data_IF_076056358042
#
_entry.id   IF_076056358042
#
_cell.length_a   1.000
_cell.length_b   1.000
_cell.length_c   1.000
_cell.angle_alpha   90.00
_cell.angle_beta   90.00
_cell.angle_gamma   90.00
#
_symmetry.space_group_name_H-M   'P 1'
#
loop_
_entity.id
_entity.type
_entity.pdbx_description
1 polymer ?
#
# COMPACT_ATOMS: atom_id res chain seq x y z
N UNK A 1 -17.58 -9.26 -9.70
CA UNK A 1 -16.70 -10.26 -9.10
C UNK A 1 -15.22 -9.66 -8.43
N UNK A 2 -14.14 -9.68 -9.73
CA UNK A 2 -13.43 -9.40 -9.69
C UNK A 2 -12.80 -7.87 -9.19
N UNK A 3 -13.87 -6.58 -9.36
CA UNK A 3 -13.29 -5.62 -8.29
C UNK A 3 -13.35 -5.92 -7.10
N UNK A 4 -14.32 -6.35 -6.71
CA UNK A 4 -14.98 -7.00 -4.76
C UNK A 4 -13.69 -8.06 -4.62
N UNK A 5 -12.93 -8.87 -5.30
CA UNK A 5 -12.13 -9.93 -5.03
C UNK A 5 -10.61 -8.80 -4.67
N UNK A 6 -10.44 -8.11 -5.42
CA UNK A 6 -9.27 -6.63 -5.63
C UNK A 6 -9.65 -6.12 -4.38
N UNK A 7 -10.88 -5.66 -3.93
CA UNK A 7 -10.89 -4.85 -2.54
C UNK A 7 -10.71 -5.82 -1.14
N UNK A 8 -11.29 -6.57 -1.31
CA UNK A 8 -11.34 -8.04 0.00
C UNK A 8 -10.02 -8.08 -0.22
N UNK A 9 -8.90 -8.33 -0.95
CA UNK A 9 -7.46 -9.04 -1.28
C UNK A 9 -6.75 -7.69 -1.03
N UNK A 10 -7.11 -6.34 -0.86
CA UNK A 10 -6.15 -5.37 -0.45
C UNK A 10 -6.41 -5.22 1.15
N UNK A 11 -7.69 -5.38 2.13
CA UNK A 11 -8.33 -5.24 3.22
C UNK A 11 -7.56 -6.42 3.60
N UNK A 12 -7.55 -7.37 3.22
CA UNK A 12 -6.57 -8.83 3.95
C UNK A 12 -5.12 -8.26 4.34
N UNK A 13 -4.36 -8.28 3.01
CA UNK A 13 -3.43 -7.54 2.97
C UNK A 13 -2.60 -6.58 3.93
N UNK A 14 -3.54 -5.31 4.26
CA UNK A 14 -4.01 -4.06 5.22
C UNK A 14 -3.92 -4.89 6.47
N UNK A 15 -4.66 -5.67 6.61
CA UNK A 15 -5.29 -6.48 8.09
C UNK A 15 -4.22 -7.14 8.72
N UNK A 16 -3.25 -8.35 7.43
CA UNK A 16 -2.48 -9.01 7.69
C UNK A 16 -0.97 -7.97 8.03
N UNK A 17 -0.78 -6.70 7.32
CA UNK A 17 0.52 -6.03 7.37
C UNK A 17 0.36 -5.37 8.62
N UNK A 18 -0.88 -4.81 9.46
CA UNK A 18 -0.71 -4.56 11.01
C UNK A 18 -0.45 -5.75 12.01
N UNK A 19 -1.05 -6.94 11.55
CA UNK A 19 -0.91 -7.59 12.43
C UNK A 19 0.50 -8.17 12.65
N UNK A 20 1.77 -7.91 11.80
CA UNK A 20 3.05 -8.19 11.50
C UNK A 20 3.63 -7.23 12.36
N UNK A 21 3.27 -5.88 11.85
CA UNK A 21 3.83 -4.84 12.71
C UNK A 21 3.31 -4.68 13.93
N UNK A 22 2.36 -5.13 14.61
CA UNK A 22 2.25 -5.02 16.14
C UNK A 22 2.64 -6.22 16.66
N UNK A 23 3.45 -7.34 15.83
CA UNK A 23 4.18 -8.34 16.62
C UNK A 23 5.62 -8.51 16.45
N UNK A 24 6.29 -7.29 15.45
CA UNK A 24 7.39 -7.10 15.04
C UNK A 24 7.93 -5.89 16.31
N UNK A 25 6.81 -4.66 16.47
CA UNK A 25 7.11 -4.01 17.71
C UNK A 25 7.23 -4.63 19.21
N UNK A 26 6.12 -6.06 19.31
CA UNK A 26 6.67 -6.44 21.04
C UNK A 26 7.60 -6.94 20.79
N UNK A 27 8.02 -7.75 19.77
CA UNK A 27 9.74 -8.26 19.66
C UNK A 27 11.16 -7.20 20.08
N UNK A 28 10.56 -6.17 19.28
CA UNK A 28 11.11 -4.78 19.94
C UNK A 28 11.16 -4.10 20.89
N UNK A 29 10.18 -4.24 21.41
CA UNK A 29 10.18 -4.11 23.20
C UNK A 29 10.50 -4.93 24.19
N UNK A 30 10.46 -6.21 23.79
CA UNK A 30 11.55 -7.38 24.44
C UNK A 30 12.54 -7.57 24.46
N UNK A 31 13.38 -6.91 23.21
CA UNK A 31 14.65 -6.70 23.23
C UNK A 31 15.83 -5.45 23.94
N UNK A 32 14.62 -4.55 24.01
CA UNK A 32 14.96 -3.07 24.15
C UNK A 32 15.03 -3.50 26.52
N UNK A 33 14.06 -4.03 26.05
CA UNK A 33 13.87 -4.00 27.61
C UNK A 33 14.79 -5.62 28.57
N UNK A 34 15.11 -6.54 27.60
CA UNK A 34 16.15 -7.33 28.17
C UNK A 34 17.60 -6.95 28.16
N UNK A 35 17.87 -5.33 26.94
CA UNK A 35 18.89 -4.95 26.72
C UNK A 35 19.32 -4.19 28.45
N UNK A 36 18.47 -4.04 29.00
CA UNK A 36 18.38 -2.87 30.31
C UNK A 36 18.71 -3.43 31.04
N UNK A 37 18.68 -5.14 31.41
CA UNK A 37 19.08 -5.99 32.52
C UNK A 37 20.23 -6.47 32.35
N UNK A 38 20.70 -5.73 31.25
CA UNK A 38 22.36 -6.18 30.92
C UNK A 38 22.95 -7.75 30.74
N UNK A 39 21.70 -8.52 30.18
CA UNK A 39 21.60 -9.75 30.28
C UNK A 39 22.17 -10.28 28.50
N UNK A 40 23.20 -10.20 28.13
CA UNK A 40 23.72 -10.49 26.80
C UNK A 40 23.83 -12.11 27.04
N UNK A 41 22.63 -12.67 26.14
CA UNK A 41 22.48 -13.99 26.22
C UNK A 41 22.52 -14.30 25.12
N UNK A 42 22.28 -15.57 24.79
CA UNK A 42 22.62 -16.42 23.23
C UNK A 42 20.81 -16.36 22.82
N UNK A 43 19.93 -16.23 23.45
CA UNK A 43 18.39 -15.69 23.06
C UNK A 43 18.22 -14.37 22.56
N UNK A 44 19.21 -13.73 23.54
CA UNK A 44 19.10 -12.12 22.74
C UNK A 44 19.36 -11.73 21.50
N UNK A 45 20.55 -12.39 21.60
CA UNK A 45 21.11 -12.18 19.97
C UNK A 45 20.10 -12.86 18.56
N UNK A 46 19.57 -14.21 19.10
CA UNK A 46 19.00 -14.78 18.59
C UNK A 46 17.55 -13.95 18.09
N UNK A 47 17.04 -13.51 19.23
CA UNK A 47 15.75 -12.37 18.95
C UNK A 47 16.05 -10.89 17.97
N UNK A 48 16.98 -10.63 18.56
CA UNK A 48 17.72 -9.48 17.47
C UNK A 48 17.74 -9.95 16.08
N UNK A 49 18.65 -10.81 15.49
CA UNK A 49 18.76 -11.43 14.73
C UNK A 49 17.77 -11.75 13.53
N UNK A 50 16.50 -12.18 14.65
CA UNK A 50 15.22 -12.36 13.80
C UNK A 50 14.36 -11.61 13.44
N UNK A 51 14.57 -10.33 14.43
CA UNK A 51 13.56 -9.00 14.51
C UNK A 51 14.16 -8.81 12.98
N UNK A 52 15.56 -8.36 13.10
CA UNK A 52 15.48 -7.69 11.81
C UNK A 52 16.31 -8.36 10.89
N UNK A 53 15.76 -9.31 10.63
CA UNK A 53 15.63 -10.43 9.10
C UNK A 53 14.02 -10.45 9.06
N UNK A 54 13.02 -10.73 9.73
CA UNK A 54 11.81 -10.66 10.00
C UNK A 54 11.01 -8.90 9.52
N UNK A 55 11.85 -7.85 10.11
CA UNK A 55 11.51 -6.35 9.51
C UNK A 55 12.12 -6.21 8.18
N UNK A 56 13.38 -6.73 7.73
CA UNK A 56 13.56 -6.62 6.55
C UNK A 56 12.98 -6.91 5.41
N UNK A 57 12.33 -8.18 5.65
CA UNK A 57 11.41 -8.93 4.85
C UNK A 57 9.93 -8.13 4.58
N UNK A 58 9.46 -7.81 5.68
CA UNK A 58 8.02 -7.19 5.77
C UNK A 58 8.67 -6.02 4.93
N UNK A 59 9.33 -4.68 5.52
CA UNK A 59 10.02 -3.79 4.41
C UNK A 59 9.41 -4.16 2.62
N UNK A 60 10.32 -5.15 2.43
CA UNK A 60 10.82 -5.29 1.35
C UNK A 60 9.12 -5.98 1.01
N UNK A 61 8.66 -6.84 0.85
CA UNK A 61 7.26 -6.94 1.14
C UNK A 61 6.31 -5.89 0.93
N UNK A 62 6.47 -4.71 1.48
CA UNK A 62 5.53 -3.97 1.85
C UNK A 62 5.51 -2.50 0.73
N UNK A 63 7.20 -2.65 0.49
CA UNK A 63 7.39 -2.23 -1.19
C UNK A 63 7.00 -2.58 -2.57
N UNK A 64 7.31 -3.67 -2.55
CA UNK A 64 6.70 -4.65 -3.90
C UNK A 64 5.29 -4.49 -3.86
N UNK A 65 4.69 -4.70 -2.49
CA UNK A 65 2.68 -4.19 -2.76
C UNK A 65 2.26 -2.84 -2.89
N UNK A 66 3.76 -2.00 -2.31
CA UNK A 66 3.25 0.04 -2.63
C UNK A 66 3.54 -0.19 -4.74
N UNK A 67 4.29 -0.90 -5.20
CA UNK A 67 4.88 -0.31 -6.27
C UNK A 67 3.99 -1.23 -7.40
N UNK A 68 3.30 -2.21 -6.81
CA UNK A 68 1.87 -2.53 -7.63
C UNK A 68 0.96 -1.59 -7.21
N UNK A 69 0.66 -1.56 -6.40
CA UNK A 69 -0.80 -0.19 -6.09
C UNK A 69 -0.26 0.83 -7.32
N UNK A 70 0.96 1.56 -6.96
CA UNK A 70 1.11 2.89 -7.72
C UNK A 70 1.41 2.30 -9.31
N UNK A 71 1.26 1.39 -9.62
CA UNK A 71 1.49 0.78 -11.48
C UNK A 71 0.42 0.40 -11.63
N UNK A 72 -1.24 0.03 -10.75
CA UNK A 72 -2.25 -0.09 -10.61
C UNK A 72 -2.86 1.39 -11.07
N UNK A 73 -2.44 1.78 -10.00
CA UNK A 73 -3.06 3.64 -10.36
C UNK A 73 -2.65 4.27 -11.57
N UNK A 74 -1.74 4.14 -11.73
CA UNK A 74 -1.19 4.65 -13.06
C UNK A 74 -1.78 4.13 -14.25
N UNK A 75 -2.08 2.73 -14.50
CA UNK A 75 -3.05 1.84 -15.77
C UNK A 75 -3.67 2.73 -15.64
N UNK A 76 -5.13 2.65 -14.56
CA UNK A 76 -6.15 3.55 -14.55
C UNK A 76 -6.32 4.84 -14.69
N UNK A 77 -5.32 5.90 -14.17
CA UNK A 77 -5.54 6.53 -14.61
C UNK A 77 -5.33 6.86 -15.98
N UNK A 78 -3.99 5.99 -16.89
CA UNK A 78 -4.19 6.07 -18.41
C UNK A 78 -5.35 5.62 -19.45
N UNK A 79 -5.99 4.83 -18.40
CA UNK A 79 -7.75 4.36 -19.19
C UNK A 79 -8.50 5.31 -18.78
N UNK A 80 -8.67 6.13 -17.93
CA UNK A 80 -9.47 7.35 -17.77
C UNK A 80 -9.33 8.53 -18.78
N UNK A 81 -8.18 8.43 -18.86
CA UNK A 81 -7.11 9.87 -19.69
C UNK A 81 -7.60 9.19 -21.17
N UNK A 82 -7.36 8.16 -21.51
CA UNK A 82 -7.44 7.84 -23.20
C UNK A 82 -9.08 7.66 -23.29
N UNK A 83 -10.29 7.57 -22.67
CA UNK A 83 -12.05 7.89 -22.53
C UNK A 83 -12.20 9.14 -22.55
N UNK A 84 -11.41 10.16 -22.06
CA UNK A 84 -11.72 11.02 -22.66
C UNK A 84 -11.22 12.41 -23.79
N UNK A 85 -9.99 11.51 -24.34
CA UNK A 85 -9.51 12.03 -25.42
C UNK A 85 -10.43 11.30 -26.38
N UNK A 86 -11.45 10.11 -26.39
CA UNK A 86 -11.93 9.43 -27.50
C UNK A 86 -13.23 10.53 -27.39
N UNK A 87 -13.72 11.21 -25.84
CA UNK A 87 -14.76 11.76 -26.41
C UNK A 87 -14.34 13.79 -26.47
N UNK A 88 -13.18 13.74 -26.93
CA UNK A 88 -12.46 14.82 -27.44
C UNK A 88 -12.20 15.86 -26.40
N UNK A 89 -12.11 15.51 -25.51
CA UNK A 89 -11.53 16.11 -24.20
C UNK A 89 -10.29 16.05 -24.05
N UNK A 90 -9.39 16.89 -24.29
CA UNK A 90 -8.06 16.62 -23.71
C UNK A 90 -8.24 17.15 -22.27
N UNK A 91 -7.32 16.38 -21.25
CA UNK A 91 -7.13 16.68 -19.83
C UNK A 91 -5.34 16.39 -19.87
N UNK A 92 -5.06 17.50 -18.99
CA UNK A 92 -4.04 16.97 -18.34
C UNK A 92 -3.94 16.06 -17.39
N UNK A 93 -2.44 15.47 -17.11
CA UNK A 93 -2.59 14.67 -15.80
C UNK A 93 -2.83 15.34 -14.68
N UNK A 94 -2.32 16.55 -14.50
CA UNK A 94 -2.74 17.39 -12.93
C UNK A 94 -4.67 17.64 -12.89
N UNK A 95 -5.25 17.88 -14.26
CA UNK A 95 -6.53 18.21 -13.97
C UNK A 95 -7.06 16.82 -13.46
N UNK A 96 -6.36 15.75 -14.39
CA UNK A 96 -7.30 14.17 -14.29
C UNK A 96 -7.18 13.76 -12.77
N UNK A 97 -5.32 14.15 -11.92
CA UNK A 97 -5.37 14.01 -10.74
C UNK A 97 -6.41 14.78 -10.12
N UNK A 98 -6.90 15.83 -10.51
CA UNK A 98 -7.71 16.41 -9.46
C UNK A 98 -9.18 15.45 -9.11
N UNK A 99 -9.83 15.35 -10.40
CA UNK A 99 -11.23 14.86 -11.01
C UNK A 99 -10.78 13.04 -9.94
N UNK A 100 -9.72 12.71 -9.98
CA UNK A 100 -9.53 11.68 -9.16
C UNK A 100 -9.66 11.73 -7.62
N UNK A 101 -8.84 12.75 -7.15
CA UNK A 101 -9.07 12.98 -5.54
C UNK A 101 -10.83 13.93 -5.55
N UNK A 102 -11.57 14.53 -6.32
CA UNK A 102 -12.79 14.54 -6.19
C UNK A 102 -13.85 13.76 -5.65
N UNK A 103 -13.10 12.32 -6.38
CA UNK A 103 -14.14 11.32 -6.02
C UNK A 103 -15.69 11.01 -6.46
N UNK A 104 -15.62 12.11 -7.73
CA UNK A 104 -17.28 11.85 -8.17
C UNK A 104 -17.37 11.60 -9.52
N UNK A 105 -18.01 10.18 -9.85
CA UNK A 105 -17.73 9.48 -10.96
C UNK A 105 -18.73 10.10 -12.02
N UNK A 106 -19.53 11.02 -12.19
CA UNK A 106 -19.89 12.11 -12.90
C UNK A 106 -19.35 13.27 -13.51
N UNK A 107 -18.03 13.59 -13.16
CA UNK A 107 -17.09 14.08 -13.53
C UNK A 107 -16.43 13.14 -14.84
N UNK A 108 -16.49 12.41 -15.10
CA UNK A 108 -16.02 11.84 -16.11
C UNK A 108 -17.25 11.71 -17.47
N UNK A 109 -18.39 12.39 -16.63
CA UNK A 109 -19.74 12.07 -17.76
C UNK A 109 -19.88 12.94 -18.13
N UNK A 110 -19.64 14.70 -17.15
CA UNK A 110 -19.96 15.75 -17.83
C UNK A 110 -19.68 16.38 -19.03
N UNK A 111 -20.32 16.31 -20.17
CA UNK A 111 -19.94 16.66 -21.58
C UNK A 111 -20.53 15.30 -22.56
N UNK A 112 -20.38 14.43 -21.99
CA UNK A 112 -21.57 13.47 -22.86
C UNK A 112 -22.82 13.82 -23.20
N UNK A 113 -23.36 14.51 -23.83
CA UNK A 113 -24.98 15.35 -24.48
C UNK A 113 -24.83 14.35 -25.30
N UNK A 114 -25.83 13.30 -25.40
CA UNK A 114 -26.77 12.98 -26.49
C UNK A 114 -27.84 13.44 -27.02
#
# INVERSE_FOLDING_TARGET
EVKQELEDLMAEIKKTANKVRAKLKVIEQNIEQEEHTNKSSADLRIRKTQHSTLSRKFVEVMTEYNRTQTDYRERCKGRIQRQLEITGRTTTNEELEEMLEQGNPAVFTQGVSI
#
